data_IF_785437056536
#
_entry.id   IF_785437056536
#
_cell.length_a   1.000
_cell.length_b   1.000
_cell.length_c   1.000
_cell.angle_alpha   90.00
_cell.angle_beta   90.00
_cell.angle_gamma   90.00
#
_symmetry.space_group_name_H-M   'P 1'
#
loop_
_entity.id
_entity.type
_entity.pdbx_description
1 polymer ?
#
# COMPACT_ATOMS: atom_id res chain seq x y z
N UNK A 1 51.76 -6.83 72.12
CA UNK A 1 50.44 -6.06 72.67
C UNK A 1 50.73 -5.03 71.01
N UNK A 2 49.89 -5.33 69.72
CA UNK A 2 50.01 -4.39 68.85
C UNK A 2 48.62 -4.53 68.75
N UNK A 3 47.89 -3.07 68.62
CA UNK A 3 46.94 -2.47 67.50
C UNK A 3 47.54 -0.82 67.23
N UNK A 4 48.25 -0.48 66.10
CA UNK A 4 47.28 -0.24 64.85
C UNK A 4 46.96 1.37 64.38
N UNK A 5 47.64 1.63 64.00
CA UNK A 5 47.98 2.95 63.13
C UNK A 5 46.62 2.84 62.22
N UNK A 6 45.72 4.10 62.02
CA UNK A 6 44.96 4.31 60.54
C UNK A 6 45.97 4.83 59.29
N UNK A 7 45.50 4.26 58.18
CA UNK A 7 45.64 5.00 57.14
C UNK A 7 44.40 4.20 55.91
N UNK A 8 43.56 5.83 55.71
CA UNK A 8 42.76 5.51 54.85
C UNK A 8 43.46 5.31 53.35
N UNK A 9 42.69 3.73 52.95
CA UNK A 9 43.40 3.66 51.28
C UNK A 9 42.06 4.29 50.39
N UNK A 10 42.57 5.28 49.33
CA UNK A 10 41.87 5.44 47.92
C UNK A 10 41.64 4.13 47.34
N UNK A 11 40.47 3.61 47.01
CA UNK A 11 40.41 2.53 45.93
C UNK A 11 39.95 2.83 44.85
N UNK A 12 40.65 2.52 43.40
CA UNK A 12 40.45 3.12 42.41
C UNK A 12 39.65 1.35 42.17
N UNK A 13 38.06 1.71 41.54
CA UNK A 13 37.56 0.68 41.00
C UNK A 13 37.76 0.88 39.55
N UNK A 14 38.83 0.19 38.71
CA UNK A 14 38.47 -0.46 37.68
C UNK A 14 36.95 -1.50 37.45
N UNK A 15 36.27 -0.88 36.68
CA UNK A 15 35.11 -1.59 36.05
C UNK A 15 35.81 -2.23 34.82
N UNK A 16 36.31 -3.32 35.00
CA UNK A 16 35.56 -4.45 33.45
C UNK A 16 34.75 -4.11 32.76
N UNK A 17 34.44 -3.25 31.57
CA UNK A 17 33.67 -3.55 30.58
C UNK A 17 34.05 -5.43 29.92
N UNK A 18 33.42 -5.98 30.32
CA UNK A 18 33.24 -7.31 29.79
C UNK A 18 32.61 -7.02 28.36
N UNK A 19 33.90 -7.16 27.37
CA UNK A 19 33.09 -7.36 25.94
C UNK A 19 32.37 -8.15 25.97
N UNK A 20 30.48 -8.54 25.97
CA UNK A 20 29.77 -8.90 25.01
C UNK A 20 29.13 -8.66 23.18
N UNK A 21 29.83 -9.40 23.01
CA UNK A 21 30.28 -9.56 21.46
C UNK A 21 28.63 -9.00 21.17
N UNK A 22 28.41 -7.45 20.71
CA UNK A 22 27.06 -7.49 19.54
C UNK A 22 27.42 -8.19 17.78
N UNK A 23 27.06 -9.52 18.31
CA UNK A 23 26.72 -10.16 16.82
C UNK A 23 25.98 -8.93 16.06
N UNK A 24 26.40 -8.35 15.21
CA UNK A 24 25.96 -7.35 14.57
C UNK A 24 25.02 -8.14 13.27
N UNK A 25 23.75 -8.38 13.57
CA UNK A 25 23.15 -8.81 12.30
C UNK A 25 21.91 -7.75 12.21
N UNK A 26 22.95 -6.56 11.44
CA UNK A 26 22.24 -5.54 10.55
C UNK A 26 21.55 -6.31 9.40
N UNK A 27 20.27 -7.05 9.44
CA UNK A 27 19.59 -7.50 8.50
C UNK A 27 19.34 -6.09 7.79
N UNK A 28 20.07 -5.92 7.09
CA UNK A 28 20.00 -4.77 5.76
C UNK A 28 18.25 -4.15 5.84
N UNK A 29 18.30 -3.21 5.97
CA UNK A 29 16.94 -2.48 6.25
C UNK A 29 16.66 -2.54 4.56
N UNK A 30 15.10 -2.83 4.48
CA UNK A 30 14.60 -2.86 2.67
C UNK A 30 14.67 -1.83 2.23
N UNK A 31 15.40 -2.19 0.99
CA UNK A 31 15.66 -0.20 0.64
C UNK A 31 14.58 0.15 -0.11
N UNK A 32 14.57 1.91 0.43
CA UNK A 32 14.35 2.68 0.14
C UNK A 32 14.03 2.57 -1.49
N UNK A 33 13.09 3.37 -1.80
CA UNK A 33 12.96 3.82 -2.97
C UNK A 33 13.67 4.87 -4.02
N UNK A 34 14.03 5.43 -4.52
CA UNK A 34 14.96 6.33 -5.54
C UNK A 34 13.64 7.74 -5.29
N UNK A 35 14.54 8.84 -4.78
CA UNK A 35 13.88 9.89 -5.17
C UNK A 35 13.43 10.24 -6.52
N UNK A 36 12.12 10.82 -6.69
CA UNK A 36 11.68 10.94 -7.68
C UNK A 36 11.63 12.55 -7.92
N UNK A 37 12.51 12.72 -9.26
CA UNK A 37 12.82 13.81 -9.75
C UNK A 37 11.89 14.60 -10.99
N UNK A 38 11.08 15.22 -10.51
CA UNK A 38 9.50 16.29 -11.36
C UNK A 38 10.29 16.44 -12.10
N UNK A 39 9.89 16.63 -13.33
CA UNK A 39 10.22 17.18 -14.91
C UNK A 39 8.93 18.10 -15.36
N UNK A 40 9.93 19.26 -15.87
CA UNK A 40 8.70 20.07 -16.45
C UNK A 40 7.58 19.40 -17.40
N UNK A 41 6.73 19.74 -17.46
CA UNK A 41 5.30 18.88 -18.39
C UNK A 41 4.69 17.68 -17.88
N UNK A 42 5.49 16.68 -16.75
CA UNK A 42 4.71 15.64 -16.16
C UNK A 42 3.65 15.66 -15.76
N UNK A 43 3.32 16.56 -14.70
CA UNK A 43 2.10 16.67 -14.30
C UNK A 43 1.00 17.20 -15.05
N UNK A 44 -0.19 16.17 -15.42
CA UNK A 44 -1.02 16.37 -16.46
C UNK A 44 -2.38 16.91 -15.46
N UNK A 45 -3.09 18.29 -15.53
CA UNK A 45 -4.32 18.49 -14.97
C UNK A 45 -5.67 17.23 -15.25
N UNK A 46 -6.47 16.69 -14.56
CA UNK A 46 -7.50 15.88 -14.79
C UNK A 46 -8.57 16.15 -14.73
N UNK A 47 -8.96 16.91 -13.41
CA UNK A 47 -9.70 17.39 -12.91
C UNK A 47 -9.66 18.55 -12.43
N UNK A 48 -10.26 19.10 -11.38
CA UNK A 48 -10.61 20.29 -10.44
C UNK A 48 -10.57 19.45 -9.14
N UNK A 49 -9.51 20.10 -8.07
CA UNK A 49 -9.56 19.01 -6.88
C UNK A 49 -11.23 19.30 -6.25
N UNK A 50 -11.90 19.86 -6.40
CA UNK A 50 -13.47 20.58 -6.07
C UNK A 50 -14.40 19.53 -6.37
N UNK A 51 -14.00 18.65 -7.96
CA UNK A 51 -14.54 17.56 -8.36
C UNK A 51 -14.63 16.66 -7.53
N UNK A 52 -13.37 16.41 -6.69
CA UNK A 52 -13.31 14.97 -6.31
C UNK A 52 -13.23 14.96 -4.92
N UNK A 53 -13.82 15.24 -4.51
CA UNK A 53 -13.71 15.88 -3.00
C UNK A 53 -13.20 14.63 -2.00
N UNK A 54 -12.24 14.87 -1.53
CA UNK A 54 -11.83 13.60 -0.23
C UNK A 54 -12.60 13.47 0.91
N UNK A 55 -13.33 12.41 1.79
CA UNK A 55 -13.55 12.11 2.58
C UNK A 55 -12.87 12.25 3.64
N UNK A 56 -13.77 13.03 4.64
CA UNK A 56 -13.08 12.51 6.25
C UNK A 56 -13.83 12.26 6.83
N UNK A 57 -13.70 10.75 7.24
CA UNK A 57 -14.45 9.35 7.76
C UNK A 57 -15.06 9.91 9.28
N UNK A 58 -16.19 10.08 9.22
CA UNK A 58 -16.78 9.72 11.10
C UNK A 58 -17.54 8.66 11.13
N UNK A 59 -17.20 8.28 12.32
CA UNK A 59 -18.23 7.10 13.06
C UNK A 59 -19.36 6.71 12.16
N UNK A 60 -20.01 7.98 12.30
CA UNK A 60 -21.82 7.82 11.36
C UNK A 60 -21.83 7.55 10.21
N UNK A 61 -20.65 7.48 9.39
CA UNK A 61 -20.63 7.18 7.68
C UNK A 61 -20.44 5.52 7.96
N UNK A 62 -20.13 4.71 8.82
CA UNK A 62 -19.78 3.33 8.63
C UNK A 62 -21.57 2.88 9.30
N UNK A 63 -21.42 2.30 8.35
CA UNK A 63 -22.86 0.69 8.70
C UNK A 63 -21.99 -0.76 8.59
N UNK A 64 -22.60 -1.72 10.17
CA UNK A 64 -22.31 -3.41 9.92
C UNK A 64 -22.11 -3.83 8.19
N UNK A 65 -21.77 -4.85 8.62
CA UNK A 65 -21.70 -5.74 7.09
C UNK A 65 -23.06 -6.43 6.56
N UNK A 66 -24.21 -6.26 7.56
CA UNK A 66 -25.33 -6.34 7.67
C UNK A 66 -26.27 -5.43 6.87
N UNK A 67 -26.00 -4.39 6.66
CA UNK A 67 -26.74 -2.58 6.42
C UNK A 67 -25.58 -2.91 5.62
N UNK A 68 -24.50 -2.70 4.39
CA UNK A 68 -23.53 -2.86 3.43
C UNK A 68 -24.56 -3.07 2.29
N UNK A 69 -24.94 -1.81 1.96
CA UNK A 69 -25.49 -1.79 0.08
C UNK A 69 -24.55 -1.98 -0.73
N UNK A 70 -24.42 -3.39 -0.62
CA UNK A 70 -23.48 -3.78 -1.93
C UNK A 70 -23.47 -5.39 -2.26
N UNK A 71 -23.21 -5.45 -3.73
CA UNK A 71 -23.52 -6.64 -4.34
C UNK A 71 -22.23 -7.74 -4.26
N UNK A 72 -22.42 -9.33 -4.22
CA UNK A 72 -21.52 -9.55 -3.90
C UNK A 72 -20.20 -9.80 -4.23
N UNK A 73 -19.86 -9.08 -6.16
CA UNK A 73 -19.23 -9.09 -6.76
C UNK A 73 -18.70 -7.35 -6.77
N UNK A 74 -19.09 -6.59 -6.02
CA UNK A 74 -18.96 -5.26 -6.01
C UNK A 74 -17.03 -5.39 -5.00
N UNK A 75 -16.10 -4.63 -5.56
CA UNK A 75 -15.07 -4.38 -5.25
C UNK A 75 -14.70 -3.71 -3.90
N UNK A 76 -13.86 -3.81 -2.87
CA UNK A 76 -13.85 -3.31 -1.49
C UNK A 76 -12.16 -3.11 -1.50
N UNK A 77 -12.08 -2.16 -1.34
CA UNK A 77 -10.82 -1.79 -0.53
C UNK A 77 -10.97 -2.12 1.05
N UNK A 78 -10.27 -3.18 1.65
CA UNK A 78 -10.29 -4.12 2.87
C UNK A 78 -9.09 -3.48 3.53
N UNK A 79 -8.74 -3.39 4.75
CA UNK A 79 -8.33 -3.17 6.00
C UNK A 79 -8.33 -3.98 7.51
N UNK A 80 -7.56 -4.51 8.29
CA UNK A 80 -7.44 -5.27 9.33
C UNK A 80 -6.84 -4.64 9.86
N UNK A 81 -6.36 -3.59 11.35
CA UNK A 81 -5.38 -2.96 11.88
C UNK A 81 -6.03 -3.26 13.24
N UNK A 82 -5.09 -3.61 14.25
CA UNK A 82 -5.66 -3.69 15.84
C UNK A 82 -6.37 -4.35 16.23
N UNK A 83 -6.99 -5.46 15.51
CA UNK A 83 -8.33 -5.93 15.77
C UNK A 83 -9.49 -5.82 15.24
N UNK A 84 -9.85 -4.43 14.45
CA UNK A 84 -10.90 -3.86 13.74
C UNK A 84 -10.28 -3.75 11.75
N UNK A 85 -11.37 -4.26 11.47
CA UNK A 85 -12.02 -4.56 10.16
C UNK A 85 -12.82 -3.38 9.62
N UNK A 86 -12.24 -2.93 8.42
CA UNK A 86 -12.69 -1.63 7.67
C UNK A 86 -12.73 -1.90 6.37
N UNK A 87 -13.66 -1.94 5.65
CA UNK A 87 -14.43 -1.78 4.03
C UNK A 87 -14.82 -0.31 3.35
N UNK A 88 -13.83 -0.65 2.28
CA UNK A 88 -14.39 0.88 1.82
C UNK A 88 -15.34 0.52 0.15
N UNK A 89 -15.76 1.05 -0.29
CA UNK A 89 -16.48 0.47 -1.25
C UNK A 89 -15.83 1.35 -2.77
N UNK A 90 -15.52 -0.35 -3.68
CA UNK A 90 -14.49 0.86 -4.75
C UNK A 90 -15.29 2.13 -5.44
N UNK A 91 -16.38 1.72 -5.58
CA UNK A 91 -17.31 2.83 -6.42
C UNK A 91 -17.82 3.94 -5.56
N UNK A 92 -17.59 3.59 -4.19
CA UNK A 92 -16.84 5.56 -3.39
C UNK A 92 -15.76 5.70 -3.33
N UNK A 93 -14.53 5.01 -3.54
CA UNK A 93 -13.46 5.37 -3.91
C UNK A 93 -12.72 5.65 -5.64
N UNK A 94 -13.95 5.31 -6.35
CA UNK A 94 -13.88 5.92 -7.75
C UNK A 94 -14.27 7.45 -7.84
N UNK A 95 -15.28 7.68 -6.50
CA UNK A 95 -16.08 9.05 -6.90
C UNK A 95 -15.01 10.28 -6.10
N UNK A 96 -14.46 9.67 -5.20
CA UNK A 96 -13.67 10.53 -4.12
C UNK A 96 -12.27 10.50 -4.36
N UNK A 97 -11.85 9.29 -4.42
CA UNK A 97 -10.24 9.10 -4.99
C UNK A 97 -9.32 8.82 -3.38
N UNK A 98 -10.14 9.62 -2.10
CA UNK A 98 -9.43 9.59 -0.78
C UNK A 98 -10.30 9.69 0.30
N UNK A 99 -9.94 9.06 1.13
CA UNK A 99 -10.83 8.77 2.16
C UNK A 99 -9.70 8.28 3.36
N UNK A 100 -9.76 10.05 4.25
CA UNK A 100 -9.10 10.07 5.65
C UNK A 100 -9.71 9.58 6.46
N UNK A 101 -9.16 8.40 7.05
CA UNK A 101 -9.97 7.86 8.33
C UNK A 101 -8.82 6.97 9.24
N UNK A 102 -9.35 7.21 10.75
CA UNK A 102 -8.51 6.44 11.59
C UNK A 102 -9.23 5.31 12.51
N UNK A 103 -8.73 3.97 12.46
CA UNK A 103 -8.75 3.06 13.39
C UNK A 103 -7.71 2.86 14.50
N UNK A 104 -8.79 3.29 15.63
CA UNK A 104 -8.08 3.46 16.73
C UNK A 104 -6.95 4.32 16.60
N UNK A 105 -5.46 4.48 17.02
CA UNK A 105 -4.63 5.31 16.98
C UNK A 105 -4.10 5.24 15.45
N UNK A 106 -4.38 4.87 14.53
CA UNK A 106 -4.00 4.67 13.48
C UNK A 106 -4.33 5.94 12.40
N UNK A 107 -3.87 6.86 11.98
CA UNK A 107 -4.52 7.60 11.14
C UNK A 107 -4.15 7.22 9.81
N UNK A 108 -4.81 7.41 8.99
CA UNK A 108 -4.47 6.21 7.24
C UNK A 108 -5.50 7.04 6.13
N UNK A 109 -4.21 7.46 5.41
CA UNK A 109 -5.16 7.90 4.33
C UNK A 109 -5.58 6.37 3.17
N UNK A 110 -7.04 5.93 2.64
CA UNK A 110 -7.13 5.01 1.68
C UNK A 110 -7.10 5.60 0.33
N UNK A 111 -6.45 5.78 -0.34
CA UNK A 111 -6.58 6.16 -1.85
C UNK A 111 -6.65 5.25 -2.85
N UNK A 112 -7.20 5.30 -4.01
CA UNK A 112 -7.76 5.00 -5.32
C UNK A 112 -7.68 5.06 -6.68
N UNK A 113 -6.73 4.84 -7.26
CA UNK A 113 -6.58 5.42 -8.85
C UNK A 113 -7.28 5.10 -9.46
N UNK A 114 -8.62 5.03 -9.90
CA UNK A 114 -9.27 4.34 -10.98
C UNK A 114 -9.02 4.35 -12.22
N UNK A 115 -8.14 5.03 -12.59
CA UNK A 115 -7.51 4.95 -13.80
C UNK A 115 -6.19 3.74 -14.04
N UNK A 116 -5.69 3.48 -12.55
CA UNK A 116 -4.33 2.26 -12.36
C UNK A 116 -4.89 1.42 -11.54
N UNK A 117 -6.23 1.47 -11.34
CA UNK A 117 -6.48 0.07 -10.66
C UNK A 117 -5.14 0.17 -9.55
N UNK A 118 -5.10 1.23 -8.75
CA UNK A 118 -3.73 1.09 -7.95
C UNK A 118 -4.76 1.28 -6.60
N UNK A 119 -4.70 0.17 -5.18
CA UNK A 119 -5.20 0.64 -3.78
C UNK A 119 -4.27 1.02 -3.25
N UNK A 120 -3.65 2.19 -2.66
CA UNK A 120 -2.65 1.83 -1.71
C UNK A 120 -3.18 3.22 -0.72
N UNK A 121 -3.22 2.30 0.44
CA UNK A 121 -3.29 2.86 1.90
C UNK A 121 -1.95 2.84 2.49
N UNK A 122 -1.85 4.87 3.22
CA UNK A 122 -0.73 5.04 3.99
C UNK A 122 -1.17 6.05 5.04
N UNK A 123 -0.35 5.47 6.07
CA UNK A 123 -0.07 6.24 7.43
C UNK A 123 0.45 7.67 7.00
N UNK A 124 -0.47 8.77 7.49
CA UNK A 124 -0.76 9.96 7.75
C UNK A 124 0.03 10.46 8.69
N UNK A 125 0.65 9.71 9.25
CA UNK A 125 1.55 10.57 10.52
C UNK A 125 3.71 10.59 9.68
N UNK A 126 3.50 11.81 8.96
CA UNK A 126 4.91 11.73 8.49
C UNK A 126 5.75 12.48 9.81
N UNK A 127 6.62 12.36 9.99
CA UNK A 127 8.06 12.79 10.98
C UNK A 127 7.07 13.37 12.49
N UNK A 128 6.10 12.69 12.47
CA UNK A 128 5.36 13.47 13.92
C UNK A 128 4.62 14.42 13.61
N UNK A 129 4.17 14.45 12.42
CA UNK A 129 2.80 15.51 11.84
C UNK A 129 2.04 14.48 11.33
N UNK A 130 0.41 14.67 11.61
CA UNK A 130 -0.70 14.50 10.44
C UNK A 130 -1.14 15.01 9.76
N UNK A 131 -0.87 14.58 8.68
CA UNK A 131 -1.74 15.38 7.50
C UNK A 131 -2.54 14.82 7.01
N UNK A 132 -3.66 15.40 6.24
CA UNK A 132 -4.79 15.06 5.51
C UNK A 132 -4.91 14.98 4.03
N UNK A 133 -4.99 14.22 3.33
CA UNK A 133 -4.78 14.23 1.93
C UNK A 133 -6.25 14.56 0.95
N UNK A 134 -5.96 14.88 0.10
CA UNK A 134 -7.17 15.28 -1.33
C UNK A 134 -6.52 14.82 -2.70
N UNK A 135 -7.35 14.99 -3.23
CA UNK A 135 -6.53 14.12 -4.68
C UNK A 135 -6.60 16.07 -5.02
N UNK A 136 -4.93 16.05 -5.94
CA UNK A 136 -4.81 17.10 -6.43
C UNK A 136 -5.38 18.01 -7.67
N UNK A 137 -6.57 17.08 -8.64
CA UNK A 137 -7.11 16.97 -9.92
C UNK A 137 -5.38 16.69 -10.87
N UNK A 138 -4.21 16.77 -10.59
CA UNK A 138 -3.60 16.40 -11.37
C UNK A 138 -2.86 14.81 -10.90
N UNK A 139 -2.55 14.42 -12.66
CA UNK A 139 -1.76 13.12 -12.84
C UNK A 139 -0.70 13.10 -12.89
N UNK A 140 -0.09 11.79 -12.56
CA UNK A 140 1.73 11.76 -12.83
C UNK A 140 1.71 10.18 -13.41
N UNK A 141 2.30 10.54 -14.57
CA UNK A 141 2.38 9.24 -15.31
C UNK A 141 0.97 8.28 -15.69
N UNK A 142 -0.08 9.05 -15.48
CA UNK A 142 -1.74 8.75 -15.28
C UNK A 142 -2.45 8.55 -14.20
N UNK A 143 -1.24 7.77 -12.79
CA UNK A 143 -1.34 8.02 -11.39
C UNK A 143 -1.79 9.20 -10.74
N UNK A 144 -2.94 9.12 -10.08
CA UNK A 144 -3.35 9.79 -8.93
C UNK A 144 -2.08 10.61 -8.28
N UNK A 145 -2.09 12.11 -8.30
CA UNK A 145 -1.22 13.11 -7.70
C UNK A 145 -2.04 13.10 -6.01
N UNK A 146 -1.77 13.14 -5.06
CA UNK A 146 -2.23 13.67 -3.92
C UNK A 146 -1.80 14.93 -3.24
N UNK A 147 -2.81 16.12 -3.03
CA UNK A 147 -2.43 17.29 -2.19
C UNK A 147 -2.40 17.34 -0.36
N UNK A 148 -1.19 17.09 0.57
CA UNK A 148 -1.93 17.49 1.41
C UNK A 148 -2.38 18.63 2.12
N UNK A 149 -2.68 18.45 3.74
CA UNK A 149 -3.09 19.48 4.60
C UNK A 149 -2.15 19.12 5.73
N UNK A 150 -1.42 19.82 5.98
CA UNK A 150 -1.43 21.59 6.22
C UNK A 150 -0.10 22.03 5.14
N UNK A 151 0.97 21.32 4.05
CA UNK A 151 1.85 21.77 3.54
C UNK A 151 1.97 22.06 2.30
N UNK A 152 0.55 21.87 1.66
CA UNK A 152 0.50 21.72 0.60
C UNK A 152 1.18 20.84 -0.62
N UNK A 153 2.54 19.77 0.39
CA UNK A 153 3.01 19.36 -1.11
C UNK A 153 2.25 18.15 -1.69
N UNK A 154 2.56 18.20 -2.91
CA UNK A 154 2.18 17.15 -3.99
C UNK A 154 2.71 15.72 -3.65
N UNK A 155 1.79 14.68 -3.55
CA UNK A 155 2.15 13.53 -3.85
C UNK A 155 1.95 12.53 -4.65
N UNK A 156 3.37 11.67 -4.85
CA UNK A 156 2.59 10.48 -6.53
C UNK A 156 2.08 8.89 -5.48
N UNK A 157 0.79 9.33 -5.71
CA UNK A 157 0.44 7.95 -5.15
C UNK A 157 0.87 6.64 -5.24
N UNK A 158 1.53 6.49 -6.51
CA UNK A 158 1.83 5.00 -6.42
C UNK A 158 3.46 5.14 -5.93
N UNK A 159 3.87 6.23 -5.83
CA UNK A 159 5.22 6.10 -5.33
C UNK A 159 5.29 6.00 -3.77
N UNK A 160 4.48 7.10 -3.62
CA UNK A 160 4.42 7.19 -1.79
C UNK A 160 4.75 8.15 -1.58
N UNK A 161 5.79 9.44 -2.54
CA UNK A 161 6.69 10.15 -1.91
C UNK A 161 6.16 11.60 -2.69
N UNK A 162 6.70 12.75 -1.63
CA UNK A 162 6.34 13.80 -1.46
C UNK A 162 7.06 14.42 -3.19
N UNK A 163 6.76 14.89 -4.28
CA UNK A 163 7.24 15.36 -5.28
C UNK A 163 7.44 16.88 -5.66
N UNK A 164 6.71 17.49 -4.76
CA UNK A 164 6.65 18.91 -4.92
C UNK A 164 6.40 19.92 -3.60
N UNK A 165 6.65 20.19 -2.92
CA UNK A 165 6.46 20.92 -1.80
C UNK A 165 7.47 21.28 -0.55
N UNK A 166 6.73 21.50 0.93
CA UNK A 166 7.84 21.13 1.72
C UNK A 166 8.05 20.24 2.10
N UNK A 167 7.43 18.85 1.97
CA UNK A 167 7.73 17.64 2.51
C UNK A 167 8.82 16.94 1.18
N UNK A 168 9.29 17.59 -0.14
CA UNK A 168 9.77 16.86 -0.79
C UNK A 168 10.72 15.81 -0.28
N UNK A 169 10.32 14.66 -1.12
CA UNK A 169 11.22 13.37 -0.81
C UNK A 169 11.17 12.93 0.30
N UNK A 170 10.03 12.93 1.23
CA UNK A 170 9.42 12.23 2.29
C UNK A 170 9.01 11.35 1.61
N UNK A 171 8.79 10.30 2.64
CA UNK A 171 8.04 8.87 1.78
C UNK A 171 6.86 8.32 2.90
N UNK A 172 6.16 8.22 2.49
CA UNK A 172 4.89 7.79 3.05
C UNK A 172 5.04 6.14 3.23
N UNK A 173 4.74 5.60 4.56
CA UNK A 173 4.37 4.32 5.63
C UNK A 173 3.22 3.63 4.59
N UNK A 174 3.15 2.53 3.71
CA UNK A 174 2.20 1.92 3.54
C UNK A 174 1.66 1.39 4.48
N UNK A 175 0.39 1.09 4.73
CA UNK A 175 -0.13 0.29 5.38
C UNK A 175 -0.80 -0.71 4.51
N UNK A 176 -0.95 -2.13 5.02
CA UNK A 176 -1.33 -3.43 4.24
C UNK A 176 -2.97 -3.56 4.27
N UNK A 177 -3.58 -3.46 2.75
CA UNK A 177 -4.50 -3.37 2.49
C UNK A 177 -4.88 -4.45 1.65
N UNK A 178 -6.22 -5.15 1.19
CA UNK A 178 -6.60 -6.05 0.57
C UNK A 178 -7.63 -5.37 -0.22
N UNK A 179 -7.43 -5.66 -1.94
CA UNK A 179 -8.51 -5.40 -2.89
C UNK A 179 -9.06 -6.39 -3.35
N UNK A 180 -10.47 -6.83 -3.06
CA UNK A 180 -11.03 -7.89 -3.11
C UNK A 180 -12.68 -8.00 -3.57
N UNK A 181 -13.52 -9.03 -3.72
CA UNK A 181 -14.77 -8.70 -3.72
C UNK A 181 -15.81 -8.69 -2.45
N UNK A 182 -16.75 -8.38 -2.73
CA UNK A 182 -17.34 -8.10 -1.20
C UNK A 182 -17.87 -9.16 -0.70
N UNK A 183 -18.25 -10.43 -1.57
CA UNK A 183 -18.40 -11.48 -1.37
C UNK A 183 -17.11 -12.08 -0.25
N UNK A 184 -16.25 -12.08 -0.79
CA UNK A 184 -14.82 -12.71 -0.04
C UNK A 184 -14.55 -11.91 1.19
N UNK A 185 -14.89 -10.47 0.87
CA UNK A 185 -14.58 -9.59 2.52
C UNK A 185 -15.01 -10.19 3.75
N UNK A 186 -16.50 -9.92 3.45
CA UNK A 186 -17.68 -9.82 4.30
C UNK A 186 -17.90 -11.69 4.77
N UNK A 187 -17.37 -12.95 3.91
CA UNK A 187 -17.22 -14.00 4.57
C UNK A 187 -15.78 -13.97 5.74
N UNK A 188 -14.72 -12.97 5.09
CA UNK A 188 -13.58 -12.91 5.90
C UNK A 188 -13.57 -12.54 7.48
N UNK A 189 -14.23 -11.02 7.19
CA UNK A 189 -14.17 -10.20 7.77
C UNK A 189 -15.89 -10.07 8.32
N UNK A 190 -17.18 -10.95 8.80
CA UNK A 190 -17.91 -10.51 9.17
C UNK A 190 -18.45 -9.15 10.32
N UNK A 191 -17.30 -8.92 11.10
CA UNK A 191 -17.60 -8.08 12.16
C UNK A 191 -17.10 -6.42 11.34
N UNK A 192 -16.81 -6.53 10.15
CA UNK A 192 -16.74 -4.96 9.48
C UNK A 192 -17.42 -4.21 9.64
N UNK A 193 -16.58 -2.77 10.02
CA UNK A 193 -17.14 -1.61 9.16
C UNK A 193 -17.46 -0.99 7.93
N UNK A 194 -18.32 -0.83 7.52
CA UNK A 194 -18.29 -0.55 5.90
C UNK A 194 -18.70 0.84 5.68
N UNK A 195 -18.07 1.77 4.63
CA UNK A 195 -18.35 2.87 4.55
C UNK A 195 -19.85 3.03 3.83
N UNK A 196 -20.61 3.71 3.99
CA UNK A 196 -21.82 3.46 3.21
C UNK A 196 -22.26 5.13 2.75
N UNK A 197 -22.85 4.41 1.21
CA UNK A 197 -23.06 5.95 0.54
C UNK A 197 -24.18 6.87 1.17
N UNK A 198 -24.91 5.97 1.10
CA UNK A 198 -26.34 6.69 2.05
C UNK A 198 -25.55 7.41 3.25
N UNK A 199 -24.83 7.10 4.44
CA UNK A 199 -24.15 7.63 5.33
C UNK A 199 -23.69 9.02 4.64
N UNK A 200 -23.32 8.70 3.56
CA UNK A 200 -22.08 10.31 3.38
C UNK A 200 -23.38 10.99 2.13
N UNK A 201 -24.31 10.89 2.15
CA UNK A 201 -25.48 11.54 1.42
C UNK A 201 -25.40 11.32 -0.12
N UNK A 202 -25.58 10.15 -0.31
CA UNK A 202 -26.04 9.41 -1.65
C UNK A 202 -27.12 8.90 -1.29
N UNK A 203 -28.01 8.80 -2.38
CA UNK A 203 -29.25 8.29 -2.17
C UNK A 203 -29.32 7.63 -3.34
N UNK A 204 -30.23 5.83 -3.17
CA UNK A 204 -30.62 5.37 -4.13
C UNK A 204 -29.08 4.40 -5.16
N UNK A 205 -29.60 3.93 -5.96
CA UNK A 205 -28.40 2.89 -6.24
C UNK A 205 -27.17 3.93 -7.25
N UNK A 206 -26.03 3.61 -6.85
CA UNK A 206 -24.90 4.35 -7.24
C UNK A 206 -23.65 3.49 -7.97
N UNK A 207 -23.57 3.23 -8.83
CA UNK A 207 -22.84 2.24 -9.83
C UNK A 207 -21.59 2.94 -9.67
N UNK A 208 -20.34 1.96 -9.75
CA UNK A 208 -19.22 2.57 -9.69
C UNK A 208 -18.91 3.35 -11.52
N UNK A 209 -18.45 4.40 -11.50
CA UNK A 209 -18.40 5.76 -12.67
C UNK A 209 -17.28 5.12 -13.42
N UNK A 210 -16.45 4.04 -13.18
CA UNK A 210 -15.34 4.00 -13.83
C UNK A 210 -15.63 2.56 -14.22
N UNK A 211 -16.93 1.55 -14.00
CA UNK A 211 -17.07 0.77 -14.40
C UNK A 211 -16.90 -0.03 -16.04
N UNK A 212 -17.41 1.06 -17.04
CA UNK A 212 -17.18 0.90 -18.19
C UNK A 212 -16.20 1.32 -18.81
N UNK A 213 -15.24 1.94 -17.94
CA UNK A 213 -13.60 1.83 -17.76
C UNK A 213 -12.96 0.94 -17.64
N UNK A 214 -13.35 -0.22 -16.80
CA UNK A 214 -12.28 -1.47 -16.36
C UNK A 214 -12.64 -2.31 -17.57
N UNK A 215 -13.79 -2.38 -17.58
CA UNK A 215 -14.26 -2.89 -19.01
C UNK A 215 -13.81 -3.09 -20.34
N UNK A 216 -13.32 -1.83 -20.66
CA UNK A 216 -12.44 -1.03 -21.55
C UNK A 216 -11.58 -1.51 -22.46
N UNK A 217 -10.90 -1.63 -23.36
CA UNK A 217 -9.26 -1.54 -23.54
C UNK A 217 -8.73 -0.60 -23.50
N UNK A 218 -9.41 0.75 -23.32
CA UNK A 218 -8.64 2.34 -23.00
C UNK A 218 -8.38 1.97 -21.73
N UNK A 219 -6.56 2.74 -21.73
CA UNK A 219 -5.97 2.77 -21.05
C UNK A 219 -5.11 4.03 -20.99
N UNK A 220 -5.53 4.36 -19.71
CA UNK A 220 -5.16 6.32 -18.90
C UNK A 220 -6.24 7.42 -19.40
N UNK A 221 -5.95 8.68 -18.75
CA UNK A 221 -7.20 9.33 -19.16
C UNK A 221 -6.95 9.73 -20.91
N UNK A 222 -8.63 9.57 -21.71
CA UNK A 222 -8.22 9.94 -23.07
C UNK A 222 -8.33 8.54 -23.42
N UNK A 223 -7.45 7.33 -22.89
CA UNK A 223 -6.83 6.26 -23.60
C UNK A 223 -5.61 6.69 -24.20
N UNK A 224 -4.88 7.66 -23.36
CA UNK A 224 -3.32 7.53 -23.59
C UNK A 224 -2.19 6.90 -22.62
N UNK A 225 -2.87 6.29 -22.53
CA UNK A 225 -2.00 5.19 -21.51
C UNK A 225 -0.43 4.90 -22.32
N UNK A 226 0.75 4.48 -21.13
CA UNK A 226 1.95 4.29 -21.96
C UNK A 226 2.20 3.16 -22.32
N UNK A 227 2.47 2.96 -23.82
CA UNK A 227 2.45 1.05 -24.36
C UNK A 227 3.59 1.09 -23.92
N UNK A 228 3.21 -0.17 -23.17
CA UNK A 228 4.67 -1.29 -23.16
C UNK A 228 4.58 -2.53 -23.86
N UNK A 229 5.07 -2.84 -25.14
CA UNK A 229 4.68 -4.21 -26.12
C UNK A 229 5.28 -5.29 -25.04
N UNK A 230 5.34 -5.56 -23.86
CA UNK A 230 5.43 -6.66 -23.02
C UNK A 230 4.27 -7.47 -22.62
N UNK A 231 3.31 -6.37 -22.14
CA UNK A 231 1.85 -7.14 -21.66
C UNK A 231 1.15 -5.86 -22.38
N UNK A 232 -0.17 -6.96 -22.16
CA UNK A 232 -1.64 -5.52 -22.21
C UNK A 232 -1.78 -4.71 -21.61
N UNK A 233 -1.49 -3.70 -21.78
CA UNK A 233 -1.89 -2.15 -20.49
C UNK A 233 -2.86 -2.16 -19.89
N UNK A 234 -3.52 -2.69 -19.26
CA UNK A 234 -4.36 -3.27 -18.32
C UNK A 234 -4.01 -4.76 -17.86
N UNK A 235 -3.39 -4.95 -18.22
CA UNK A 235 -2.46 -6.63 -17.57
C UNK A 235 -2.23 -5.69 -16.13
N UNK A 236 -3.34 -6.51 -14.67
CA UNK A 236 -3.14 -6.68 -13.66
C UNK A 236 -1.50 -6.94 -13.00
N UNK A 237 -0.68 -6.27 -12.51
CA UNK A 237 0.79 -6.96 -12.15
C UNK A 237 0.47 -6.46 -10.53
N UNK A 238 1.49 -7.26 -9.55
CA UNK A 238 1.97 -6.69 -8.08
C UNK A 238 3.72 -6.57 -8.69
N UNK A 239 3.76 -5.35 -8.14
CA UNK A 239 5.19 -4.23 -8.65
C UNK A 239 5.97 -4.90 -7.64
N UNK A 240 7.32 -4.75 -7.40
CA UNK A 240 8.19 -4.97 -6.13
C UNK A 240 9.76 -4.32 -6.17
N UNK A 241 9.67 -3.52 -5.48
CA UNK A 241 10.77 -2.52 -6.37
C UNK A 241 11.69 -2.69 -4.55
N UNK A 242 12.75 -3.08 -4.69
CA UNK A 242 14.09 -3.24 -4.33
C UNK A 242 15.29 -2.52 -4.72
N UNK A 243 15.46 -0.67 -3.86
CA UNK A 243 16.09 -0.14 -4.10
C UNK A 243 16.12 0.16 -5.61
N UNK A 244 16.91 0.05 -6.41
CA UNK A 244 16.98 0.14 -7.95
C UNK A 244 16.68 -1.36 -9.01
N UNK A 245 16.59 -2.10 -8.14
CA UNK A 245 16.28 -3.50 -8.76
C UNK A 245 14.52 -3.59 -8.60
N UNK A 246 13.57 -3.30 -9.37
CA UNK A 246 12.27 -3.20 -10.13
C UNK A 246 11.63 -4.75 -10.67
N UNK A 247 10.70 -5.29 -10.06
CA UNK A 247 10.22 -6.17 -11.08
C UNK A 247 8.98 -6.50 -10.65
N UNK A 248 8.15 -6.86 -11.83
CA UNK A 248 6.57 -6.86 -12.12
C UNK A 248 6.20 -8.77 -12.31
N UNK A 249 5.09 -8.78 -11.25
CA UNK A 249 4.51 -9.91 -11.48
C UNK A 249 3.16 -10.39 -12.19
N UNK A 250 2.81 -10.54 -13.10
CA UNK A 250 1.22 -10.87 -13.39
C UNK A 250 0.64 -11.49 -12.82
N UNK A 251 -0.77 -11.23 -12.39
CA UNK A 251 -1.65 -11.47 -11.17
C UNK A 251 -1.80 -12.61 -11.36
N UNK A 252 -2.07 -13.20 -12.86
CA UNK A 252 -2.53 -14.39 -13.31
C UNK A 252 -1.52 -15.28 -13.01
N UNK A 253 0.08 -15.12 -13.40
CA UNK A 253 0.73 -15.92 -13.46
C UNK A 253 1.04 -16.45 -11.21
N UNK A 254 0.65 -15.64 -10.52
CA UNK A 254 0.93 -15.44 -9.40
C UNK A 254 -0.37 -16.67 -8.95
N UNK A 255 -1.61 -16.22 -9.12
CA UNK A 255 -2.43 -17.05 -9.18
C UNK A 255 -2.21 -18.60 -9.41
N UNK A 256 -2.01 -18.75 -10.46
CA UNK A 256 -1.64 -20.15 -11.46
C UNK A 256 -0.78 -20.96 -10.51
N UNK A 257 0.42 -20.49 -9.83
CA UNK A 257 1.46 -20.49 -9.62
C UNK A 257 1.54 -21.41 -8.00
N UNK A 258 0.24 -20.53 -7.44
CA UNK A 258 0.46 -20.25 -5.94
C UNK A 258 1.04 -19.74 -5.09
N UNK A 259 2.43 -20.03 -5.43
CA UNK A 259 3.54 -19.56 -4.86
C UNK A 259 5.04 -19.17 -5.76
N UNK A 260 5.46 -18.14 -5.56
CA UNK A 260 6.64 -17.48 -6.70
C UNK A 260 7.91 -17.34 -5.09
N UNK A 261 8.92 -18.24 -5.57
CA UNK A 261 9.79 -17.63 -5.26
C UNK A 261 11.20 -17.04 -6.19
N UNK A 262 11.22 -16.08 -5.66
CA UNK A 262 12.20 -14.76 -6.33
C UNK A 262 13.16 -13.58 -5.87
N UNK A 263 14.39 -13.92 -6.44
CA UNK A 263 15.38 -12.87 -5.87
C UNK A 263 15.30 -11.76 -6.56
N UNK A 264 15.19 -10.47 -5.76
CA UNK A 264 14.92 -9.14 -6.78
C UNK A 264 16.10 -8.20 -5.58
N UNK A 265 17.16 -7.81 -6.84
CA UNK A 265 18.39 -7.48 -6.00
C UNK A 265 18.78 -8.22 -5.19
N UNK A 266 19.30 -7.92 -3.63
CA UNK A 266 20.19 -8.89 -2.71
C UNK A 266 19.04 -9.17 -2.40
N UNK A 267 17.64 -9.67 -2.42
CA UNK A 267 16.59 -10.13 -1.80
C UNK A 267 15.86 -10.85 -2.50
N UNK A 268 15.43 -11.70 -1.46
CA UNK A 268 14.66 -13.46 -1.81
C UNK A 268 13.15 -12.90 -1.03
N UNK A 269 12.44 -13.17 -1.88
CA UNK A 269 10.85 -12.83 -1.58
C UNK A 269 10.31 -14.15 -2.23
N UNK A 270 9.23 -14.45 -1.20
CA UNK A 270 7.85 -14.73 -1.69
C UNK A 270 6.80 -14.23 -1.86
N UNK A 271 5.97 -14.83 -3.59
CA UNK A 271 4.83 -14.18 -3.30
C UNK A 271 3.87 -15.59 -3.42
N UNK A 272 2.71 -15.15 -2.06
CA UNK A 272 1.89 -16.53 -2.27
C UNK A 272 0.14 -15.90 -2.96
N UNK A 273 -0.36 -16.51 -3.04
CA UNK A 273 -1.67 -16.63 -3.48
C UNK A 273 -2.52 -17.43 -2.64
N UNK A 274 -3.20 -15.89 -1.95
CA UNK A 274 -4.18 -16.03 -0.78
C UNK A 274 -5.03 -16.56 -1.37
N UNK A 275 -5.85 -18.01 -1.63
CA UNK A 275 -7.17 -18.08 -2.43
C UNK A 275 -8.12 -17.95 -1.52
N UNK A 276 -8.21 -17.91 0.06
CA UNK A 276 -9.37 -17.34 1.04
C UNK A 276 -9.87 -15.24 0.72
N UNK A 277 -8.60 -14.84 0.12
CA UNK A 277 -8.95 -13.48 -0.11
C UNK A 277 -8.66 -13.18 -1.82
N UNK A 278 -8.65 -13.91 -2.43
CA UNK A 278 -8.43 -13.98 -3.61
C UNK A 278 -7.43 -13.04 -4.46
N UNK A 279 -6.19 -13.11 -3.60
CA UNK A 279 -5.33 -12.04 -3.77
C UNK A 279 -3.77 -12.14 -3.75
N UNK A 280 -2.17 -11.91 -4.24
CA UNK A 280 -1.59 -12.54 -4.09
C UNK A 280 -0.65 -11.25 -3.00
N UNK A 281 0.30 -12.18 -2.11
CA UNK A 281 0.59 -11.47 -0.82
C UNK A 281 2.27 -11.65 -1.03
N UNK A 282 3.09 -10.99 -0.94
CA UNK A 282 4.82 -10.47 -0.91
C UNK A 282 4.84 -10.61 0.59
N UNK A 283 5.92 -11.50 0.64
CA UNK A 283 6.53 -11.92 2.03
C UNK A 283 8.51 -11.78 1.68
N UNK A 284 8.97 -11.10 2.43
CA UNK A 284 10.92 -11.20 2.89
C UNK A 284 10.75 -12.68 3.39
N UNK A 285 12.11 -13.21 2.33
CA UNK A 285 12.40 -14.59 2.49
C UNK A 285 11.82 -15.70 1.71
N UNK A 286 12.78 -16.93 1.53
CA UNK A 286 12.16 -18.13 0.89
C UNK A 286 11.05 -18.98 2.21
N UNK A 287 10.08 -18.67 1.53
CA UNK A 287 9.60 -19.49 3.07
C UNK A 287 8.28 -20.40 2.46
N UNK A 288 9.19 -21.13 1.27
CA UNK A 288 8.08 -22.14 0.30
C UNK A 288 8.56 -23.46 1.41
N UNK A 289 9.39 -23.39 2.18
CA UNK A 289 9.67 -24.85 2.45
C UNK A 289 8.92 -24.29 4.36
N UNK A 290 8.58 -23.53 4.49
CA UNK A 290 7.88 -23.16 6.18
C UNK A 290 6.62 -23.15 5.69
N UNK A 291 5.67 -23.66 4.12
CA UNK A 291 4.75 -24.08 3.93
C UNK A 291 4.12 -25.44 4.26
N UNK A 292 3.05 -25.11 5.18
CA UNK A 292 2.70 -26.51 5.35
C UNK A 292 1.87 -27.39 4.20
N UNK A 293 2.51 -29.21 4.21
CA UNK A 293 1.85 -29.71 3.10
C UNK A 293 0.29 -29.96 2.82
N UNK A 294 -0.41 -29.53 4.33
CA UNK A 294 -1.93 -29.26 4.22
C UNK A 294 -2.22 -28.05 5.83
N UNK A 295 -3.06 -27.06 5.55
CA UNK A 295 -3.34 -26.16 6.49
C UNK A 295 -3.35 -24.64 6.21
N UNK A 296 -3.30 -24.06 6.75
CA UNK A 296 -3.30 -22.62 6.66
C UNK A 296 -2.22 -22.28 6.87
N UNK A 297 -1.48 -20.81 6.06
CA UNK A 297 0.01 -20.09 6.39
C UNK A 297 -0.91 -19.25 7.66
N UNK A 298 -0.52 -18.92 8.54
CA UNK A 298 -0.44 -17.75 9.02
C UNK A 298 0.93 -17.24 8.81
N UNK A 299 0.03 -15.83 8.16
CA UNK A 299 0.37 -14.84 7.26
C UNK A 299 1.61 -14.20 8.39
N UNK A 300 0.36 -13.64 9.56
CA UNK A 300 1.02 -12.85 10.89
C UNK A 300 2.55 -13.43 11.46
N UNK A 301 2.78 -14.52 11.14
CA UNK A 301 4.47 -15.14 11.40
C UNK A 301 5.44 -14.41 10.42
N UNK A 302 4.93 -14.16 9.25
CA UNK A 302 6.09 -13.64 8.15
C UNK A 302 6.04 -12.34 8.24
N UNK A 303 7.31 -11.92 7.54
CA UNK A 303 7.61 -10.21 7.22
C UNK A 303 6.93 -10.31 5.69
N UNK A 304 5.44 -9.10 6.10
CA UNK A 304 4.85 -8.59 4.82
C UNK A 304 5.77 -7.50 3.87
N UNK A 305 6.20 -7.29 2.43
CA UNK A 305 6.46 -6.30 2.20
C UNK A 305 5.40 -5.67 1.25
N UNK A 306 5.30 -4.79 1.15
CA UNK A 306 4.46 -4.07 0.28
C UNK A 306 4.55 -4.41 -1.37
N UNK A 307 3.99 -5.07 -2.06
CA UNK A 307 4.06 -4.83 -3.75
C UNK A 307 2.42 -3.89 -3.90
N UNK A 308 2.91 -3.20 -5.26
CA UNK A 308 2.09 -2.49 -5.97
C UNK A 308 0.87 -3.32 -6.71
N UNK A 309 -0.66 -3.65 -6.38
CA UNK A 309 -1.30 -3.82 -7.21
C UNK A 309 -1.67 -2.53 -8.67
N UNK A 310 -1.60 -2.95 -9.68
CA UNK A 310 -1.49 -1.37 -10.58
C UNK A 310 -1.71 -2.30 -12.02
N UNK A 311 -2.50 -1.54 -12.93
CA UNK A 311 -2.33 -1.86 -14.23
C UNK A 311 -1.20 -1.58 -14.90
N UNK A 312 -0.54 -2.66 -15.57
CA UNK A 312 0.98 -2.20 -16.27
C UNK A 312 1.15 -1.53 -16.71
N UNK A 313 0.13 -0.75 -17.90
CA UNK A 313 0.45 0.54 -18.16
C UNK A 313 1.15 1.95 -17.62
N UNK A 314 0.26 1.79 -16.14
CA UNK A 314 0.36 2.63 -15.22
C UNK A 314 1.95 2.51 -14.23
N UNK A 315 2.17 1.17 -14.26
CA UNK A 315 3.51 0.91 -13.52
C UNK A 315 4.97 0.93 -14.70
N UNK A 316 4.88 0.95 -16.10
CA UNK A 316 5.93 1.42 -16.80
C UNK A 316 5.95 2.63 -16.92
N UNK A 317 5.05 3.26 -16.36
CA UNK A 317 5.29 4.66 -16.47
C UNK A 317 5.86 5.25 -15.41
N UNK A 318 6.37 4.34 -14.04
CA UNK A 318 7.14 4.98 -13.57
C UNK A 318 8.75 4.09 -13.73
N UNK A 319 8.22 2.70 -13.70
CA UNK A 319 9.51 1.97 -13.64
C UNK A 319 9.26 1.24 -15.37
N UNK A 320 9.92 1.84 -16.51
CA UNK A 320 9.89 1.49 -17.53
C UNK A 320 10.89 0.22 -17.75
N UNK A 321 12.10 -0.08 -17.52
CA UNK A 321 12.90 -0.43 -17.04
C UNK A 321 12.81 -1.80 -16.50
N UNK A 322 11.78 -2.14 -15.81
CA UNK A 322 11.10 -3.50 -14.59
C UNK A 322 11.46 -4.79 -15.51
N UNK A 323 12.07 -5.66 -14.64
CA UNK A 323 12.26 -7.18 -15.05
C UNK A 323 10.68 -7.59 -14.93
N UNK A 324 10.20 -8.29 -15.84
CA UNK A 324 9.30 -9.00 -15.73
C UNK A 324 9.19 -10.24 -15.67
N UNK A 325 8.14 -10.91 -14.68
CA UNK A 325 8.62 -12.04 -14.06
C UNK A 325 7.22 -13.03 -15.65
N UNK A 326 8.29 -14.27 -15.74
CA UNK A 326 7.96 -15.45 -16.72
C UNK A 326 7.66 -16.38 -16.16
N UNK A 327 6.70 -17.79 -16.25
CA UNK A 327 7.02 -18.87 -16.24
C UNK A 327 8.31 -19.56 -16.85
N UNK A 328 8.78 -19.97 -15.84
CA UNK A 328 10.01 -21.11 -16.80
C UNK A 328 9.22 -22.39 -17.53
#
# INVERSE_FOLDING_TARGET
MYVKQKISLLLFLSSLVTACGQIGSRAAAYPEPKLYRLQPGELVLAASEADIPSIQAEDNYFVQVERADLEDTDLVVGLFIGGESRAYPVRLLSLHEVVNDRIGEKAIAVTWCPLCYSPVVYDRIVDGQELSFRASGYLLHNNLVLVDHPTDTLWSQLLGQGIRGALRGSVLKVIPSTVTTWEIWRENYPDSRVLSAERIGYEGDLPDPYGGYFSSGAAGLGGAGEIDPRLPAKTLILGLVSGEDIKAYPVDLIREQRIIVDQVGDFTFSIIWDEKQGIGRTFLGDISQDLPEKGMIDFNSLTPVPAQLVYWFAWTGFYPESDLYRSR
#
